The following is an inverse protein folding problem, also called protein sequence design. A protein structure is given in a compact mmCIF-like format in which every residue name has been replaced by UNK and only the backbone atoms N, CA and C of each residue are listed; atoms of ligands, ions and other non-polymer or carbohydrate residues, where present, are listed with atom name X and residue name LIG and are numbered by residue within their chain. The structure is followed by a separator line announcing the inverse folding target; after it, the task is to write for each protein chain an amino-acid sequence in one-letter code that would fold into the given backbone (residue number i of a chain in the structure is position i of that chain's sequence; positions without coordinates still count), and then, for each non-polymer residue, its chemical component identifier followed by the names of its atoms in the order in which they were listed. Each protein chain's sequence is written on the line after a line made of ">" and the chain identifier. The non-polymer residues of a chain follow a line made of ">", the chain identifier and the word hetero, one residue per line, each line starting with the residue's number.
data_IF_323692621097
#
_entry.id   IF_323692621097
#
_cell.length_a   1.000
_cell.length_b   1.000
_cell.length_c   1.000
_cell.angle_alpha   90.00
_cell.angle_beta   90.00
_cell.angle_gamma   90.00
#
_symmetry.space_group_name_H-M   'P 1'
#
loop_
_entity.id
_entity.type
_entity.pdbx_description
1 polymer ?
#
# COMPACT_ATOMS: atom_id res chain seq x y z
N UNK A 1 10.72 43.03 18.96
CA UNK A 1 9.71 41.94 19.98
C UNK A 1 8.75 41.75 19.09
N UNK A 2 7.47 42.59 18.22
CA UNK A 2 6.80 42.13 17.16
C UNK A 2 7.18 40.82 16.03
N UNK A 3 8.48 40.98 15.48
CA UNK A 3 8.74 39.53 14.68
C UNK A 3 8.86 38.06 15.89
N UNK A 4 9.16 38.13 16.60
CA UNK A 4 9.37 36.91 17.63
C UNK A 4 8.02 36.26 18.01
N UNK A 5 6.85 37.29 18.35
CA UNK A 5 5.77 36.90 18.50
C UNK A 5 5.27 36.71 17.15
N UNK A 6 5.30 37.26 15.87
CA UNK A 6 4.69 36.51 14.96
C UNK A 6 5.60 35.47 14.49
N UNK A 7 7.00 34.66 14.89
CA UNK A 7 7.39 33.81 14.47
C UNK A 7 7.16 32.51 15.12
N UNK A 8 6.83 32.69 16.77
CA UNK A 8 6.23 32.50 17.60
C UNK A 8 4.63 31.57 17.15
N UNK A 9 4.16 32.82 16.72
CA UNK A 9 2.49 32.03 16.36
C UNK A 9 2.75 31.31 14.85
N UNK A 10 3.81 32.02 13.85
CA UNK A 10 3.52 31.27 13.07
C UNK A 10 4.30 29.26 13.26
N UNK A 11 5.05 29.26 14.02
CA UNK A 11 5.63 27.84 14.62
C UNK A 11 4.21 27.28 15.31
N UNK A 12 3.28 28.17 16.04
CA UNK A 12 1.88 27.69 16.99
C UNK A 12 0.75 26.97 15.41
N UNK A 13 0.66 27.73 14.45
CA UNK A 13 0.12 27.57 13.06
C UNK A 13 0.73 26.70 12.45
N UNK A 14 2.28 26.19 12.29
CA UNK A 14 2.27 25.70 11.58
C UNK A 14 1.66 23.98 11.58
N UNK A 15 1.14 23.68 10.24
CA UNK A 15 -0.04 22.51 10.55
C UNK A 15 0.72 21.57 11.44
N UNK A 16 -0.32 21.07 11.99
CA UNK A 16 -0.14 19.07 12.60
C UNK A 16 0.16 18.62 11.32
N UNK A 17 1.26 17.87 11.08
CA UNK A 17 1.34 17.12 9.68
C UNK A 17 0.27 15.46 10.20
N UNK A 18 -0.87 16.25 9.75
CA UNK A 18 -2.11 15.18 9.81
C UNK A 18 -1.42 13.99 8.98
N UNK A 19 -0.47 13.21 9.46
CA UNK A 19 -0.15 11.81 8.77
C UNK A 19 -0.71 10.47 9.25
N UNK A 20 -1.78 10.73 10.36
CA UNK A 20 -2.69 9.64 10.69
C UNK A 20 -3.83 9.66 9.64
N UNK A 21 -3.67 9.77 8.42
CA UNK A 21 -3.74 9.49 7.60
C UNK A 21 -3.45 8.84 5.91
N UNK A 22 -3.37 7.44 5.88
CA UNK A 22 -2.81 6.67 4.74
C UNK A 22 -3.77 7.12 3.44
N UNK A 23 -3.40 7.68 2.34
CA UNK A 23 -3.87 8.10 1.02
C UNK A 23 -2.84 7.53 0.09
N UNK A 24 -2.16 6.77 0.36
CA UNK A 24 -1.53 6.03 -1.48
C UNK A 24 0.23 5.77 -0.53
N UNK A 25 0.09 4.92 -1.30
CA UNK A 25 1.86 3.97 -1.66
C UNK A 25 1.99 3.63 -2.49
N UNK A 26 2.74 3.18 -3.12
CA UNK A 26 3.48 2.94 -4.69
C UNK A 26 3.24 1.28 -4.88
N UNK A 27 2.67 1.65 -6.07
CA UNK A 27 2.50 -0.04 -6.81
C UNK A 27 3.36 0.02 -8.03
N UNK A 28 4.44 -1.46 -7.97
CA UNK A 28 5.35 -1.45 -8.99
C UNK A 28 5.22 -2.62 -9.32
N UNK A 29 5.95 -3.21 -10.58
CA UNK A 29 5.32 -4.59 -11.03
C UNK A 29 6.50 -4.90 -11.60
N UNK A 30 6.85 -6.10 -12.48
CA UNK A 30 7.81 -6.77 -13.21
C UNK A 30 7.50 -7.68 -13.32
N UNK A 31 7.89 -8.31 -14.89
CA UNK A 31 8.10 -10.14 -14.71
C UNK A 31 8.71 -11.01 -14.25
N UNK A 32 8.33 -11.75 -13.61
CA UNK A 32 9.28 -12.77 -12.98
C UNK A 32 10.48 -13.63 -13.97
N UNK A 33 10.04 -13.65 -15.28
CA UNK A 33 11.39 -14.03 -15.96
C UNK A 33 11.39 -12.76 -17.03
N UNK A 34 12.06 -12.82 -17.52
CA UNK A 34 12.52 -12.01 -18.91
C UNK A 34 12.49 -12.75 -20.39
N UNK A 35 12.26 -13.85 -20.12
CA UNK A 35 12.28 -14.70 -21.43
C UNK A 35 10.90 -15.11 -21.67
N UNK A 36 10.01 -14.31 -22.33
CA UNK A 36 8.64 -14.29 -22.15
C UNK A 36 8.41 -14.97 -24.21
N UNK A 37 7.51 -15.34 -24.27
CA UNK A 37 7.21 -16.31 -25.17
C UNK A 37 5.58 -15.80 -25.59
N UNK A 38 5.58 -15.24 -27.65
CA UNK A 38 4.07 -14.72 -27.24
C UNK A 38 3.00 -15.62 -26.89
N UNK A 39 1.68 -15.52 -26.37
CA UNK A 39 0.93 -16.61 -26.53
C UNK A 39 1.35 -17.43 -25.06
N UNK A 40 2.40 -16.90 -24.45
CA UNK A 40 2.33 -17.62 -23.12
C UNK A 40 1.41 -17.14 -22.00
N UNK A 41 1.49 -17.92 -21.08
CA UNK A 41 1.18 -17.16 -19.39
C UNK A 41 2.43 -16.31 -19.16
N UNK A 42 2.90 -14.95 -18.99
CA UNK A 42 3.73 -14.18 -18.26
C UNK A 42 3.18 -14.15 -16.39
N UNK A 43 4.13 -14.47 -16.31
CA UNK A 43 4.34 -14.26 -14.47
C UNK A 43 4.73 -12.66 -13.98
N UNK A 44 4.06 -11.80 -13.41
CA UNK A 44 4.48 -10.64 -13.29
C UNK A 44 4.51 -10.95 -11.41
N UNK A 45 5.12 -9.95 -10.97
CA UNK A 45 5.03 -9.39 -9.58
C UNK A 45 4.58 -8.49 -9.51
N UNK A 46 3.45 -7.58 -8.35
CA UNK A 46 3.38 -6.59 -7.95
C UNK A 46 3.33 -6.48 -6.64
N UNK A 47 4.20 -5.38 -6.71
CA UNK A 47 5.02 -4.86 -5.15
C UNK A 47 3.73 -3.60 -4.49
N UNK A 48 3.66 -3.92 -3.67
CA UNK A 48 2.24 -2.51 -2.83
C UNK A 48 3.53 -2.51 -1.56
N UNK A 49 3.78 -0.76 -1.53
CA UNK A 49 4.89 -0.35 -0.55
C UNK A 49 3.99 0.69 0.04
N UNK A 50 3.67 0.83 1.70
CA UNK A 50 2.84 1.51 2.01
C UNK A 50 3.49 2.20 3.64
N UNK A 51 3.21 3.03 3.24
CA UNK A 51 4.05 4.40 5.22
C UNK A 51 2.77 4.91 5.60
N UNK A 52 2.77 5.36 6.63
CA UNK A 52 2.34 5.93 7.78
C UNK A 52 2.92 6.66 9.00
N UNK A 53 2.66 7.34 9.99
CA UNK A 53 3.01 7.30 11.34
C UNK A 53 2.90 5.96 12.08
N UNK A 54 3.68 5.76 12.65
CA UNK A 54 3.91 4.72 14.02
C UNK A 54 3.48 5.08 15.29
N UNK A 55 2.82 5.86 15.11
CA UNK A 55 1.25 6.09 16.34
C UNK A 55 0.14 6.15 15.77
N UNK A 56 -0.15 5.52 14.66
CA UNK A 56 -1.91 5.06 14.24
C UNK A 56 -1.57 3.32 14.62
N UNK A 57 -0.87 2.50 13.99
CA UNK A 57 0.05 1.50 13.79
C UNK A 57 1.62 1.42 13.67
N UNK A 58 1.93 1.09 15.37
CA UNK A 58 3.69 0.84 14.91
C UNK A 58 4.15 -0.55 14.67
N UNK A 59 4.56 -0.37 13.79
CA UNK A 59 5.76 -2.01 13.89
C UNK A 59 6.82 -2.34 14.47
N UNK A 60 7.01 -3.46 14.73
CA UNK A 60 8.56 -3.77 15.26
C UNK A 60 8.69 -5.08 14.93
N UNK A 61 10.32 -5.53 15.92
CA UNK A 61 10.30 -6.10 15.12
C UNK A 61 10.16 -7.98 15.02
N UNK A 62 9.23 -8.20 16.15
CA UNK A 62 8.52 -9.22 15.54
C UNK A 62 7.36 -9.68 14.75
N UNK A 63 7.11 -8.81 14.18
CA UNK A 63 5.60 -8.21 13.37
C UNK A 63 6.66 -8.36 11.99
N UNK A 64 7.74 -7.73 12.25
CA UNK A 64 8.65 -8.18 10.49
C UNK A 64 8.99 -9.34 10.49
N UNK A 65 9.90 -9.96 11.40
CA UNK A 65 10.27 -11.56 11.91
C UNK A 65 9.01 -12.05 11.30
N UNK A 66 8.14 -12.53 11.92
CA UNK A 66 7.12 -13.26 11.82
C UNK A 66 6.07 -12.92 10.35
N UNK A 67 6.21 -11.61 9.84
CA UNK A 67 5.04 -11.33 8.77
C UNK A 67 3.63 -11.58 9.19
N UNK A 68 3.38 -10.73 11.00
CA UNK A 68 2.13 -11.07 11.34
C UNK A 68 2.17 -10.15 12.48
N UNK A 69 0.72 -9.74 12.87
CA UNK A 69 -0.36 -9.24 11.99
C UNK A 69 -0.14 -8.80 10.77
N UNK A 70 -0.65 -9.28 9.80
CA UNK A 70 -0.98 -8.48 8.37
C UNK A 70 -1.66 -6.84 8.73
N UNK A 71 -1.31 -5.78 8.00
CA UNK A 71 -2.14 -4.19 8.16
C UNK A 71 -2.97 -4.51 6.84
N UNK A 72 -3.74 -4.22 7.41
CA UNK A 72 -5.32 -3.95 6.56
C UNK A 72 -5.24 -2.23 6.20
N UNK A 73 -5.45 -2.23 5.01
CA UNK A 73 -5.42 -0.54 4.46
C UNK A 73 -7.00 -0.36 4.11
N UNK A 74 -7.62 0.34 4.37
CA UNK A 74 -8.73 1.04 3.33
C UNK A 74 -10.24 0.31 3.81
N UNK A 75 -10.12 -0.43 5.39
CA UNK A 75 -11.42 -0.51 5.58
C UNK A 75 -11.02 -1.14 7.36
N UNK A 76 -12.22 -1.25 8.26
CA UNK A 76 -11.75 -1.65 9.85
C UNK A 76 -11.15 -3.18 9.61
N UNK A 77 -12.03 -3.56 8.82
CA UNK A 77 -12.25 -5.29 8.76
C UNK A 77 -11.21 -5.65 7.40
N UNK A 78 -10.17 -5.02 6.50
CA UNK A 78 -9.39 -5.24 5.77
C UNK A 78 -9.51 -6.44 4.65
N UNK A 79 -10.76 -7.31 4.70
CA UNK A 79 -10.74 -8.57 3.99
C UNK A 79 -11.61 -8.08 2.65
N UNK A 80 -11.55 -8.08 1.58
CA UNK A 80 -11.92 -8.35 0.31
C UNK A 80 -11.58 -7.08 -0.47
N UNK A 81 -10.79 -6.29 -0.08
CA UNK A 81 -10.23 -4.91 -0.86
C UNK A 81 -9.13 -5.35 -1.65
N UNK A 82 -9.11 -4.91 -2.89
CA UNK A 82 -8.30 -5.06 -4.04
C UNK A 82 -7.55 -4.31 -4.78
N UNK A 83 -6.30 -4.38 -5.06
CA UNK A 83 -5.90 -3.40 -6.35
C UNK A 83 -6.70 -3.76 -7.53
N UNK A 84 -8.26 -2.73 -7.69
CA UNK A 84 -8.78 -3.18 -9.08
C UNK A 84 -8.35 -2.32 -10.15
N UNK A 85 -8.55 -3.14 -11.33
CA UNK A 85 -8.17 -2.41 -12.73
C UNK A 85 -9.44 -1.48 -13.14
N UNK A 86 -8.76 -0.46 -13.21
CA UNK A 86 -9.39 0.95 -13.80
C UNK A 86 -9.50 1.13 -15.01
N UNK A 87 -8.56 0.94 -15.60
CA UNK A 87 -9.03 0.80 -17.29
C UNK A 87 -7.96 -0.30 -18.33
N UNK A 88 -8.78 -0.52 -19.48
CA UNK A 88 -8.12 -1.01 -20.35
C UNK A 88 -8.66 -2.53 -19.83
N UNK A 89 -9.72 -2.56 -19.10
CA UNK A 89 -9.95 -4.04 -18.02
C UNK A 89 -10.50 -5.85 -18.89
N UNK A 90 -10.79 -4.93 -20.32
CA UNK A 90 -11.05 -6.41 -21.22
C UNK A 90 -9.72 -6.74 -21.74
N UNK A 91 -8.42 -6.18 -21.53
CA UNK A 91 -7.20 -6.92 -21.74
C UNK A 91 -6.67 -7.22 -21.36
N UNK A 92 -6.87 -7.09 -19.95
CA UNK A 92 -6.27 -7.50 -18.83
C UNK A 92 -5.56 -8.54 -18.42
N UNK A 93 -5.85 -9.55 -19.67
CA UNK A 93 -4.79 -10.66 -19.26
C UNK A 93 -4.98 -12.16 -18.31
N UNK A 94 -6.35 -11.74 -17.57
CA UNK A 94 -6.46 -12.75 -16.87
C UNK A 94 -6.50 -11.65 -15.14
N UNK A 95 -6.28 -10.93 -15.34
CA UNK A 95 -6.16 -10.08 -14.15
C UNK A 95 -7.48 -9.61 -13.27
N UNK A 96 -8.53 -9.68 -14.29
CA UNK A 96 -10.10 -8.70 -13.91
C UNK A 96 -10.34 -10.57 -13.06
N UNK A 97 -11.16 -10.45 -11.83
CA UNK A 97 -11.05 -11.74 -11.19
C UNK A 97 -10.36 -12.74 -10.15
N UNK A 98 -8.58 -12.17 -10.75
CA UNK A 98 -7.78 -12.54 -9.62
C UNK A 98 -6.89 -11.28 -9.42
N UNK A 99 -7.85 -10.24 -8.76
CA UNK A 99 -7.18 -9.25 -8.28
C UNK A 99 -6.13 -9.45 -6.67
N UNK A 100 -5.25 -8.48 -6.71
CA UNK A 100 -3.92 -8.89 -6.00
C UNK A 100 -4.42 -7.61 -4.24
N UNK A 101 -5.04 -8.24 -3.01
CA UNK A 101 -5.30 -7.75 -2.53
C UNK A 101 -4.66 -6.32 -1.33
N UNK A 102 -5.10 -5.44 -1.09
CA UNK A 102 -4.52 -4.11 -0.77
C UNK A 102 -3.81 -4.25 0.78
N UNK A 103 -3.48 -5.53 1.39
CA UNK A 103 -2.79 -5.62 2.68
C UNK A 103 -1.41 -5.40 2.97
N UNK A 104 -0.84 -5.02 4.01
CA UNK A 104 0.80 -5.66 3.78
C UNK A 104 1.38 -5.99 5.06
N UNK A 105 2.20 -6.52 4.97
CA UNK A 105 2.84 -6.97 6.48
C UNK A 105 4.18 -5.67 6.78
N UNK A 106 4.58 -5.76 7.61
CA UNK A 106 5.48 -4.88 8.67
C UNK A 106 6.80 -4.96 7.95
N UNK A 107 7.62 -4.30 6.89
CA UNK A 107 8.56 -4.29 6.45
C UNK A 107 9.90 -3.73 7.48
N UNK A 108 9.41 -2.50 7.87
CA UNK A 108 10.33 -1.67 8.55
C UNK A 108 9.95 -0.39 9.32
N UNK A 109 10.39 0.14 10.46
CA UNK A 109 10.03 1.12 11.11
C UNK A 109 10.91 2.40 11.62
N UNK A 110 11.10 3.55 12.10
CA UNK A 110 11.79 4.08 12.93
C UNK A 110 10.87 5.28 13.70
N UNK A 111 11.37 4.64 14.97
CA UNK A 111 10.57 5.45 16.05
C UNK A 111 11.37 6.80 16.49
N UNK A 112 12.14 7.43 16.00
CA UNK A 112 13.13 8.30 15.88
C UNK A 112 11.86 9.57 15.18
N UNK A 113 11.40 8.88 14.02
CA UNK A 113 10.94 9.83 12.50
C UNK A 113 9.39 9.82 12.86
N UNK A 114 8.85 8.59 13.62
CA UNK A 114 7.43 8.00 13.78
C UNK A 114 7.28 7.29 12.50
N UNK A 115 7.76 6.72 11.73
CA UNK A 115 7.11 5.92 10.76
C UNK A 115 7.25 4.67 10.84
N UNK A 116 6.06 4.06 10.02
CA UNK A 116 6.28 2.95 9.90
C UNK A 116 6.23 2.70 8.17
N UNK A 117 6.69 1.19 7.97
CA UNK A 117 6.45 0.95 6.53
C UNK A 117 5.88 -0.66 6.51
N UNK A 118 5.02 -0.94 5.58
CA UNK A 118 4.39 -1.48 5.25
C UNK A 118 4.80 -2.03 3.77
N UNK A 119 4.56 -3.40 3.29
CA UNK A 119 5.11 -4.01 2.17
C UNK A 119 4.03 -5.58 2.23
N UNK A 120 4.07 -5.83 0.59
CA UNK A 120 3.10 -7.16 0.22
C UNK A 120 3.64 -6.92 -1.11
N UNK A 121 4.19 -8.61 -1.54
CA UNK A 121 4.38 -8.48 -3.22
C UNK A 121 3.46 -10.04 -3.85
N UNK A 122 3.01 -10.41 -4.93
CA UNK A 122 1.80 -11.12 -4.94
C UNK A 122 2.27 -11.54 -6.44
N UNK A 123 2.03 -12.86 -6.93
CA UNK A 123 2.61 -13.25 -8.11
C UNK A 123 1.28 -13.40 -8.77
N UNK A 124 1.35 -12.37 -10.06
CA UNK A 124 0.16 -12.64 -10.82
C UNK A 124 0.29 -13.28 -12.18
N UNK A 125 -0.31 -14.01 -12.81
CA UNK A 125 -0.36 -15.02 -14.22
C UNK A 125 -1.38 -14.09 -15.35
N UNK A 126 -0.67 -13.54 -16.60
CA UNK A 126 -1.30 -12.82 -17.09
C UNK A 126 -0.76 -13.34 -18.45
N UNK A 127 -1.79 -13.38 -19.35
CA UNK A 127 -2.09 -13.67 -21.13
C UNK A 127 -1.07 -12.76 -21.45
N UNK A 128 0.58 -13.20 -22.41
CA UNK A 128 1.24 -12.47 -22.85
C UNK A 128 0.25 -11.37 -23.65
N UNK A 129 1.01 -9.48 -23.68
CA UNK A 129 0.83 -8.81 -24.28
C UNK A 129 -0.93 -8.29 -23.69
N UNK A 130 -1.34 -8.66 -22.16
CA UNK A 130 -2.35 -8.13 -21.31
C UNK A 130 -1.73 -6.71 -21.19
N UNK A 131 -2.57 -5.45 -21.42
CA UNK A 131 -2.96 -4.14 -20.85
C UNK A 131 -3.89 -4.03 -20.51
N UNK A 132 -3.49 -3.56 -19.15
CA UNK A 132 -4.74 -2.58 -18.09
C UNK A 132 -3.79 -1.73 -17.22
N UNK A 133 -4.87 -1.12 -16.50
CA UNK A 133 -4.31 -0.38 -15.18
C UNK A 133 -5.06 -0.68 -14.28
N UNK A 134 -4.24 -0.99 -12.95
CA UNK A 134 -4.48 -1.53 -11.60
C UNK A 134 -4.38 -0.06 -11.03
N UNK A 135 -5.43 0.00 -10.19
CA UNK A 135 -5.09 1.48 -8.96
C UNK A 135 -5.66 0.52 -7.32
N UNK A 136 -5.20 1.15 -6.76
CA UNK A 136 -6.09 1.60 -5.63
C UNK A 136 -6.92 2.58 -5.53
N UNK A 137 -7.88 2.10 -5.40
CA UNK A 137 -9.26 3.01 -5.58
C UNK A 137 -10.23 2.52 -4.64
N UNK A 138 -10.73 3.24 -3.61
CA UNK A 138 -11.61 3.00 -2.45
C UNK A 138 -13.03 3.97 -2.55
N UNK A 139 -14.38 3.62 -2.49
CA UNK A 139 -15.00 4.84 -2.35
C UNK A 139 -15.03 5.47 -1.00
N UNK A 140 -14.40 6.64 -1.17
CA UNK A 140 -14.60 7.74 -0.31
C UNK A 140 -13.14 8.17 -0.01
N UNK A 141 -12.96 8.86 1.13
CA UNK A 141 -11.72 9.75 1.29
C UNK A 141 -10.70 9.17 1.89
N UNK A 142 -10.05 9.52 3.40
CA UNK A 142 -8.89 8.72 4.18
C UNK A 142 -9.15 7.22 4.41
N UNK A 143 -8.27 6.67 4.57
CA UNK A 143 -8.14 5.22 4.24
C UNK A 143 -8.05 4.95 6.09
N UNK A 144 -8.70 4.08 6.97
CA UNK A 144 -8.39 3.32 8.00
C UNK A 144 -7.08 2.43 7.88
N UNK A 145 -6.46 2.68 8.86
CA UNK A 145 -4.95 1.48 9.36
C UNK A 145 -6.01 0.22 9.77
N UNK A 146 -5.83 -0.96 10.05
CA UNK A 146 -6.08 -1.75 11.21
C UNK A 146 -5.07 -3.14 10.71
N UNK A 147 -5.11 -3.72 11.99
CA UNK A 147 -4.60 -5.21 12.02
C UNK A 147 -5.30 -5.97 11.45
N UNK A 148 -5.01 -7.30 11.25
CA UNK A 148 -5.80 -8.39 10.68
C UNK A 148 -5.46 -9.06 11.93
N UNK A 149 -6.61 -9.81 11.71
CA UNK A 149 -6.90 -10.82 12.91
C UNK A 149 -5.77 -12.15 12.26
N UNK A 150 -4.63 -12.37 13.08
CA UNK A 150 -4.10 -13.47 13.11
C UNK A 150 -4.94 -14.25 13.62
N UNK A 151 -5.40 -15.17 12.55
CA UNK A 151 -5.75 -16.51 12.79
C UNK A 151 -5.17 -17.83 13.53
#
# INVERSE_FOLDING_TARGET
>A
MHLIYLLSLLLLLAPTIEAYHFRGGTITWKPVNNNITAGSTVSIIITQTYSWTSSIIGCNDSMIATQSPSINIGTKAGAGVNLTCSASCSTSGGYVGNEVPITGYCTDFSNALDLTVSQRSDIVNLTSGAYFIATFATTGGWQTLALGNST
#
